data_IF_180444351857
#
_entry.id   IF_180444351857
#
_cell.length_a   1.000
_cell.length_b   1.000
_cell.length_c   1.000
_cell.angle_alpha   90.00
_cell.angle_beta   90.00
_cell.angle_gamma   90.00
#
_symmetry.space_group_name_H-M   'P 1'
#
loop_
_entity.id
_entity.type
_entity.pdbx_description
1 polymer ?
#
# COMPACT_ATOMS: atom_id res chain seq x y z
N UNK A 1 9.49 -12.82 -4.79
CA UNK A 1 8.67 -13.77 -5.03
C UNK A 1 7.80 -14.26 -4.23
N UNK A 2 6.69 -14.41 -3.61
CA UNK A 2 6.27 -14.66 -2.55
C UNK A 2 4.91 -15.77 -3.35
N UNK A 3 4.65 -17.24 -3.01
CA UNK A 3 3.57 -17.96 -3.52
C UNK A 3 2.65 -16.89 -2.69
N UNK A 4 1.52 -16.82 -3.40
CA UNK A 4 -0.05 -16.48 -2.50
C UNK A 4 -0.99 -17.14 -2.44
N UNK A 5 -1.61 -18.30 -1.15
CA UNK A 5 -2.07 -19.09 -1.18
C UNK A 5 -3.68 -18.14 -0.36
N UNK A 6 -5.15 -18.28 -0.62
CA UNK A 6 -6.05 -17.43 -0.06
C UNK A 6 -6.25 -17.57 1.06
N UNK A 7 -5.66 -18.80 2.12
CA UNK A 7 -5.49 -18.92 2.86
C UNK A 7 -4.41 -18.72 4.57
N UNK A 8 -3.77 -17.40 4.09
CA UNK A 8 -2.48 -17.21 4.77
C UNK A 8 -2.83 -15.79 4.82
N UNK A 9 -2.38 -15.17 6.12
CA UNK A 9 -2.19 -13.82 6.36
C UNK A 9 -1.08 -13.03 6.41
N UNK A 10 -1.11 -12.25 5.55
CA UNK A 10 0.68 -11.80 4.64
C UNK A 10 0.80 -9.98 5.21
N UNK A 11 1.64 -10.10 5.65
CA UNK A 11 2.16 -8.66 5.56
C UNK A 11 3.33 -8.68 4.68
N UNK A 12 3.24 -7.96 3.58
CA UNK A 12 4.28 -7.58 2.64
C UNK A 12 5.05 -6.23 2.78
N UNK A 13 6.40 -5.94 2.39
CA UNK A 13 6.75 -4.34 2.34
C UNK A 13 7.28 -4.62 0.85
N UNK A 14 6.92 -3.99 0.15
CA UNK A 14 7.07 -3.85 -1.26
C UNK A 14 7.46 -2.62 -1.55
N UNK A 15 7.97 -1.92 -2.75
CA UNK A 15 7.94 -0.75 -3.59
C UNK A 15 7.30 -1.21 -4.55
N UNK A 16 7.02 -2.46 -5.39
CA UNK A 16 6.21 -2.56 -6.54
C UNK A 16 4.12 -2.58 -5.87
N UNK A 17 4.14 -1.49 -6.35
CA UNK A 17 3.05 -0.91 -6.20
C UNK A 17 1.25 -1.66 -7.20
N UNK A 18 2.17 -2.18 -7.86
CA UNK A 18 1.08 -2.82 -9.06
C UNK A 18 0.79 -4.35 -7.78
N UNK A 19 1.36 -4.87 -7.63
CA UNK A 19 1.62 -6.08 -6.73
C UNK A 19 0.56 -5.61 -5.57
N UNK A 20 0.90 -4.52 -4.83
CA UNK A 20 -0.11 -4.07 -3.70
C UNK A 20 -1.84 -3.76 -3.98
N UNK A 21 -2.18 -3.62 -4.94
CA UNK A 21 -3.03 -2.97 -5.61
C UNK A 21 -3.50 -4.43 -5.90
N UNK A 22 -3.43 -5.48 -6.58
CA UNK A 22 -3.62 -6.89 -7.19
C UNK A 22 -4.12 -7.62 -5.26
N UNK A 23 -3.02 -7.42 -4.78
CA UNK A 23 -2.85 -8.88 -3.61
C UNK A 23 -3.73 -8.41 -2.54
N UNK A 24 -3.40 -7.11 -1.53
CA UNK A 24 -3.20 -6.45 -0.56
C UNK A 24 -4.70 -6.03 -0.46
N UNK A 25 -5.26 -6.53 0.72
CA UNK A 25 -6.60 -6.15 1.39
C UNK A 25 -6.93 -4.91 1.87
N UNK A 26 -5.74 -4.23 2.47
CA UNK A 26 -4.95 -3.22 2.95
C UNK A 26 -3.71 -2.76 2.93
N UNK A 27 -3.62 -1.46 2.79
CA UNK A 27 -2.33 -1.14 2.42
C UNK A 27 -2.34 0.10 3.42
N UNK A 28 -0.59 0.25 4.25
CA UNK A 28 -0.46 1.03 4.77
C UNK A 28 1.06 1.92 4.42
N UNK A 29 0.74 2.90 4.38
CA UNK A 29 1.51 4.03 4.22
C UNK A 29 2.60 4.35 5.18
N UNK A 30 3.91 4.25 5.30
CA UNK A 30 5.03 4.92 6.23
C UNK A 30 5.49 6.10 5.41
N UNK A 31 5.87 6.83 6.80
CA UNK A 31 6.98 8.27 6.46
C UNK A 31 7.11 8.39 8.19
N UNK A 32 8.81 8.77 7.80
CA UNK A 32 9.12 9.31 9.05
C UNK A 32 9.43 8.40 10.44
N UNK A 33 8.86 7.14 10.20
CA UNK A 33 8.66 6.04 11.35
C UNK A 33 7.17 6.11 11.82
N UNK A 34 6.49 6.85 11.14
CA UNK A 34 4.78 6.82 11.46
C UNK A 34 3.62 6.42 10.60
N UNK A 35 3.10 5.70 10.88
CA UNK A 35 1.79 5.34 9.99
C UNK A 35 1.22 6.62 9.59
N UNK A 36 1.23 7.29 8.01
CA UNK A 36 0.41 8.39 8.14
C UNK A 36 -0.49 8.24 7.25
N UNK A 37 -0.45 7.06 6.34
CA UNK A 37 -2.56 6.31 5.86
C UNK A 37 -2.33 5.25 6.01
N UNK A 38 -3.64 4.70 6.20
CA UNK A 38 -3.85 3.04 6.14
C UNK A 38 -5.63 2.98 5.11
N UNK A 39 -5.69 2.35 4.40
CA UNK A 39 -7.01 1.93 3.32
C UNK A 39 -6.97 0.76 2.53
N UNK A 40 -7.59 0.64 2.23
CA UNK A 40 -8.08 -0.22 1.13
C UNK A 40 -7.03 0.35 -0.03
N UNK A 41 -6.31 -0.53 -0.73
CA UNK A 41 -5.59 -0.20 -2.17
C UNK A 41 -5.89 0.84 -2.95
N UNK A 42 -7.43 0.66 -3.55
CA UNK A 42 -7.87 1.34 -4.36
C UNK A 42 -7.91 3.05 -4.00
N UNK A 43 -8.65 3.31 -2.90
CA UNK A 43 -8.69 4.46 -2.14
C UNK A 43 -7.13 5.30 -1.85
N UNK A 44 -6.32 4.44 -1.30
CA UNK A 44 -4.92 5.09 -0.89
C UNK A 44 -4.33 5.20 -2.65
N UNK A 45 -4.53 4.14 -3.79
CA UNK A 45 -3.96 4.56 -5.08
C UNK A 45 -4.45 5.37 -5.85
N UNK A 46 -5.70 5.55 -5.97
CA UNK A 46 -6.61 6.42 -6.76
C UNK A 46 -7.06 7.88 -6.05
N UNK A 47 -7.33 8.10 -4.61
CA UNK A 47 -8.06 9.13 -3.75
C UNK A 47 -7.02 9.08 -2.51
N UNK A 48 -5.64 9.10 -2.60
CA UNK A 48 -5.15 9.46 -1.13
C UNK A 48 -5.47 10.35 -0.55
N UNK A 49 -5.61 10.24 0.80
CA UNK A 49 -6.30 11.34 1.92
C UNK A 49 -5.45 12.36 2.48
N UNK A 50 -4.06 11.74 2.71
CA UNK A 50 -2.51 12.05 3.13
C UNK A 50 -1.81 13.00 1.90
N UNK A 51 -1.72 14.19 2.63
CA UNK A 51 -0.37 14.95 1.51
C UNK A 51 0.94 14.15 1.03
N UNK A 52 1.40 13.54 1.67
CA UNK A 52 2.75 13.10 1.68
C UNK A 52 2.74 11.51 0.67
N UNK A 53 1.04 11.21 0.96
CA UNK A 53 0.68 9.76 0.03
C UNK A 53 0.73 10.27 -1.33
N UNK A 54 0.14 11.55 -1.37
CA UNK A 54 0.18 12.07 -2.78
C UNK A 54 0.88 12.24 -3.22
N UNK A 55 2.21 12.72 -2.64
CA UNK A 55 3.42 13.49 -3.06
C UNK A 55 3.70 12.00 -3.59
N UNK A 56 4.30 11.29 -2.64
CA UNK A 56 4.88 9.55 -2.55
C UNK A 56 4.42 9.33 -4.04
N UNK A 57 3.11 9.03 -4.29
CA UNK A 57 2.39 8.28 -5.70
C UNK A 57 2.84 9.64 -6.88
N UNK A 58 3.26 10.54 -6.74
CA UNK A 58 3.80 11.35 -8.06
C UNK A 58 5.03 10.73 -8.47
N UNK A 59 5.72 10.47 -7.27
CA UNK A 59 7.04 10.22 -7.98
C UNK A 59 7.34 8.80 -8.18
N UNK A 60 6.77 8.28 -8.76
CA UNK A 60 6.54 6.66 -8.75
C UNK A 60 5.88 6.52 -10.04
#
# INVERSE_FOLDING_TARGET
>A
MVFYDKKMTMVVVTHEMRFAREVADEVIFFDEGMIIERGHPEQIFTNPTHERTRQFLQRI
#
